data_IF_087115189729
#
_entry.id   IF_087115189729
#
_cell.length_a   1.000
_cell.length_b   1.000
_cell.length_c   1.000
_cell.angle_alpha   90.00
_cell.angle_beta   90.00
_cell.angle_gamma   90.00
#
_symmetry.space_group_name_H-M   'P 1'
#
loop_
_entity.id
_entity.type
_entity.pdbx_description
1 polymer ?
#
# COMPACT_ATOMS: atom_id res chain seq x y z
N UNK A 1 35.92 -37.31 -14.73
CA UNK A 1 35.26 -39.15 -14.39
C UNK A 1 34.29 -38.37 -13.20
N UNK A 2 32.96 -39.01 -13.20
CA UNK A 2 32.34 -39.67 -12.51
C UNK A 2 31.11 -38.43 -11.39
N UNK A 3 30.33 -38.25 -11.81
CA UNK A 3 29.23 -39.03 -11.86
C UNK A 3 28.40 -39.22 -10.37
N UNK A 4 27.05 -38.91 -10.57
CA UNK A 4 25.94 -38.82 -8.80
C UNK A 4 25.56 -37.46 -8.69
N UNK A 5 24.57 -37.08 -8.24
CA UNK A 5 23.34 -37.59 -8.95
C UNK A 5 22.49 -37.05 -9.10
N UNK A 6 21.36 -37.18 -10.52
CA UNK A 6 20.39 -36.44 -10.33
C UNK A 6 19.22 -36.94 -9.17
N UNK A 7 19.04 -36.25 -8.71
CA UNK A 7 17.95 -36.23 -7.85
C UNK A 7 16.60 -36.22 -8.27
N UNK A 8 16.23 -36.86 -9.21
CA UNK A 8 15.11 -36.87 -9.50
C UNK A 8 13.92 -36.64 -8.26
N UNK A 9 13.43 -35.40 -8.43
CA UNK A 9 12.19 -34.85 -7.44
C UNK A 9 11.26 -35.74 -8.17
N UNK A 10 10.66 -36.77 -7.39
CA UNK A 10 9.27 -37.35 -7.81
C UNK A 10 8.54 -36.19 -7.71
N UNK A 11 7.87 -35.73 -8.86
CA UNK A 11 6.58 -34.39 -8.89
C UNK A 11 5.42 -35.26 -7.61
N UNK A 12 5.40 -34.19 -6.13
CA UNK A 12 4.64 -34.35 -5.62
C UNK A 12 3.37 -35.05 -5.93
N UNK A 13 3.03 -36.40 -5.38
CA UNK A 13 1.78 -36.63 -6.04
C UNK A 13 0.54 -35.98 -5.65
N UNK A 14 0.36 -35.07 -5.08
CA UNK A 14 -0.44 -33.75 -4.04
C UNK A 14 -0.78 -32.77 -5.34
N UNK A 15 0.52 -32.45 -5.89
CA UNK A 15 0.93 -30.68 -6.37
C UNK A 15 -0.25 -30.90 -7.55
N UNK A 16 -0.08 -29.43 -7.88
CA UNK A 16 -1.03 -28.87 -9.30
C UNK A 16 -0.34 -29.77 -10.39
N UNK A 17 -0.63 -30.51 -11.29
CA UNK A 17 -0.14 -30.02 -12.97
C UNK A 17 0.46 -29.35 -13.44
N UNK A 18 0.89 -29.21 -13.95
CA UNK A 18 1.61 -27.98 -14.90
C UNK A 18 2.07 -28.43 -16.66
N UNK A 19 1.30 -27.47 -17.50
CA UNK A 19 1.61 -27.08 -18.94
C UNK A 19 2.92 -28.05 -19.63
N UNK A 20 3.77 -28.99 -20.31
CA UNK A 20 4.58 -29.15 -20.99
C UNK A 20 5.32 -27.81 -21.74
N UNK A 21 6.32 -27.31 -20.97
CA UNK A 21 7.03 -26.29 -21.54
C UNK A 21 6.92 -26.52 -23.18
N UNK A 22 7.23 -27.24 -23.85
CA UNK A 22 7.76 -27.98 -25.00
C UNK A 22 6.96 -27.98 -25.93
N UNK A 23 5.72 -27.95 -25.54
CA UNK A 23 4.29 -28.43 -26.39
C UNK A 23 3.54 -26.95 -26.85
N UNK A 24 3.30 -26.89 -28.28
CA UNK A 24 2.57 -25.89 -28.31
C UNK A 24 1.09 -26.08 -28.14
N UNK A 25 0.87 -25.36 -27.22
CA UNK A 25 -0.60 -25.35 -26.83
C UNK A 25 -1.67 -24.76 -27.86
N UNK A 26 -1.38 -23.66 -28.50
CA UNK A 26 -2.00 -23.08 -29.49
C UNK A 26 -2.24 -24.31 -31.03
N UNK A 27 -1.32 -24.81 -31.00
CA UNK A 27 -1.48 -26.03 -32.41
C UNK A 27 -2.52 -27.09 -31.35
N UNK A 28 -2.08 -27.67 -30.71
CA UNK A 28 -2.92 -28.65 -29.86
C UNK A 28 -4.65 -28.13 -29.72
N UNK A 29 -4.66 -26.43 -29.40
CA UNK A 29 -5.98 -26.09 -29.15
C UNK A 29 -6.94 -26.33 -30.69
N UNK A 30 -6.04 -25.93 -31.77
CA UNK A 30 -6.89 -25.99 -33.26
C UNK A 30 -6.91 -27.74 -33.99
N UNK A 31 -5.73 -28.30 -33.44
CA UNK A 31 -6.20 -30.10 -33.63
C UNK A 31 -6.98 -30.43 -32.74
N UNK A 32 -7.32 -29.89 -31.28
CA UNK A 32 -8.92 -30.46 -30.77
C UNK A 32 -10.05 -29.59 -31.71
N UNK A 33 -10.17 -28.24 -31.97
CA UNK A 33 -11.05 -27.64 -31.99
C UNK A 33 -12.23 -28.28 -34.01
N UNK A 34 -10.85 -29.32 -34.31
CA UNK A 34 -10.95 -29.56 -35.41
C UNK A 34 -11.52 -31.43 -35.34
N UNK A 35 -10.99 -31.86 -34.41
CA UNK A 35 -11.69 -33.28 -33.97
C UNK A 35 -12.54 -33.06 -33.88
N UNK A 36 -12.98 -32.28 -32.89
CA UNK A 36 -14.59 -31.77 -32.12
C UNK A 36 -15.39 -31.80 -33.05
N UNK A 37 -15.19 -30.57 -33.96
CA UNK A 37 -15.80 -29.99 -35.59
C UNK A 37 -16.22 -31.74 -36.21
N UNK A 38 -15.19 -32.23 -36.58
CA UNK A 38 -15.64 -34.10 -37.33
C UNK A 38 -16.35 -34.92 -36.87
N UNK A 39 -17.02 -34.92 -35.19
CA UNK A 39 -17.13 -35.90 -34.27
C UNK A 39 -16.82 -36.73 -33.76
N UNK A 40 -15.39 -36.73 -33.91
CA UNK A 40 -14.26 -37.50 -33.32
C UNK A 40 -14.14 -37.51 -31.55
N UNK A 41 -14.29 -38.91 -31.54
CA UNK A 41 -13.73 -39.11 -29.60
C UNK A 41 -12.49 -38.01 -29.42
N UNK A 42 -12.20 -37.31 -28.03
CA UNK A 42 -11.11 -37.42 -27.59
C UNK A 42 -10.25 -38.30 -26.61
N UNK A 43 -9.05 -38.69 -27.17
CA UNK A 43 -7.91 -39.61 -25.53
C UNK A 43 -7.94 -39.00 -24.56
N UNK A 44 -7.79 -39.75 -23.58
CA UNK A 44 -7.45 -38.87 -22.40
C UNK A 44 -6.05 -37.74 -22.43
N UNK A 45 -5.43 -38.25 -22.94
CA UNK A 45 -4.29 -37.65 -23.25
C UNK A 45 -5.03 -35.93 -23.76
N UNK A 46 -5.52 -36.36 -24.95
CA UNK A 46 -5.98 -34.96 -25.56
C UNK A 46 -7.12 -34.28 -24.54
N UNK A 47 -7.31 -34.81 -23.63
CA UNK A 47 -8.40 -34.19 -22.78
C UNK A 47 -7.42 -33.26 -21.62
N UNK A 48 -6.40 -34.32 -21.12
CA UNK A 48 -5.73 -33.48 -20.38
C UNK A 48 -5.07 -31.92 -20.83
N UNK A 49 -4.87 -32.34 -22.41
CA UNK A 49 -4.03 -31.08 -22.84
C UNK A 49 -5.01 -29.80 -23.31
N UNK A 50 -6.15 -29.87 -23.63
CA UNK A 50 -6.96 -29.41 -23.82
C UNK A 50 -7.72 -28.98 -22.50
N UNK A 51 -7.47 -29.52 -21.63
CA UNK A 51 -7.75 -28.65 -20.29
C UNK A 51 -6.45 -27.04 -19.97
N UNK A 52 -5.68 -27.15 -20.72
CA UNK A 52 -4.88 -26.35 -20.53
C UNK A 52 -5.27 -25.24 -21.70
N UNK A 53 -5.98 -25.69 -22.88
CA UNK A 53 -6.16 -24.80 -23.98
C UNK A 53 -7.62 -23.81 -23.38
N UNK A 54 -8.00 -23.97 -22.94
CA UNK A 54 -9.36 -23.49 -22.86
C UNK A 54 -9.35 -21.67 -22.22
N UNK A 55 -8.50 -21.78 -22.28
CA UNK A 55 -8.40 -19.69 -21.55
C UNK A 55 -7.20 -19.07 -22.69
N UNK A 56 -6.34 -19.73 -22.08
CA UNK A 56 -4.54 -18.99 -22.55
C UNK A 56 -4.55 -19.04 -24.16
N UNK A 57 -5.06 -20.21 -24.51
CA UNK A 57 -4.55 -20.26 -26.07
C UNK A 57 -5.25 -19.21 -27.21
N UNK A 58 -4.82 -19.55 -28.34
CA UNK A 58 -5.04 -18.90 -29.84
C UNK A 58 -5.80 -20.01 -30.14
N UNK A 59 -6.87 -20.51 -31.02
CA UNK A 59 -8.07 -19.95 -30.19
C UNK A 59 -8.45 -20.52 -28.98
N UNK A 60 -9.40 -19.87 -28.16
CA UNK A 60 -9.42 -20.26 -26.73
C UNK A 60 -10.88 -21.43 -27.16
N UNK A 61 -10.48 -22.49 -26.38
CA UNK A 61 -11.38 -23.71 -26.06
C UNK A 61 -12.54 -23.36 -25.24
N UNK A 62 -12.54 -22.60 -24.40
CA UNK A 62 -13.88 -21.96 -24.04
C UNK A 62 -14.95 -21.10 -24.99
N UNK A 63 -16.21 -21.71 -24.62
CA UNK A 63 -16.97 -21.25 -25.58
C UNK A 63 -17.16 -21.78 -26.76
N UNK A 64 -16.38 -22.60 -26.85
CA UNK A 64 -16.53 -23.66 -28.16
C UNK A 64 -17.14 -24.71 -27.84
N UNK A 65 -17.39 -26.04 -28.78
CA UNK A 65 -17.47 -27.32 -28.96
C UNK A 65 -16.82 -28.07 -28.35
N UNK A 66 -15.80 -27.84 -28.28
CA UNK A 66 -14.30 -28.67 -27.91
C UNK A 66 -14.52 -28.66 -26.20
N UNK A 67 -14.97 -27.18 -25.56
CA UNK A 67 -15.44 -27.13 -24.13
C UNK A 67 -16.17 -28.21 -23.72
N UNK A 68 -17.37 -28.47 -24.42
CA UNK A 68 -18.43 -29.51 -23.68
C UNK A 68 -17.24 -31.08 -23.75
N UNK A 69 -16.75 -30.99 -24.65
CA UNK A 69 -16.34 -32.53 -25.10
C UNK A 69 -14.87 -32.72 -23.97
N UNK A 70 -14.38 -31.74 -23.64
CA UNK A 70 -13.30 -32.06 -22.42
C UNK A 70 -13.97 -31.89 -20.80
N UNK A 71 -14.70 -31.25 -21.06
CA UNK A 71 -15.46 -31.38 -19.70
C UNK A 71 -16.24 -32.88 -19.27
N UNK A 72 -16.81 -33.06 -20.33
CA UNK A 72 -17.14 -34.11 -20.05
C UNK A 72 -16.59 -35.85 -20.05
N UNK A 73 -15.27 -35.34 -20.57
CA UNK A 73 -14.15 -36.53 -21.18
C UNK A 73 -13.66 -36.07 -19.77
N UNK A 74 -13.73 -34.97 -18.96
CA UNK A 74 -13.16 -34.83 -17.44
C UNK A 74 -13.82 -35.59 -16.11
N UNK A 75 -15.42 -35.85 -16.82
CA UNK A 75 -16.16 -36.28 -15.79
C UNK A 75 -16.54 -37.41 -15.57
N UNK A 76 -16.24 -38.20 -16.74
CA UNK A 76 -16.32 -39.51 -17.48
C UNK A 76 -14.94 -40.25 -17.31
N UNK A 77 -13.74 -39.44 -16.89
CA UNK A 77 -12.30 -40.72 -17.10
C UNK A 77 -12.46 -40.60 -15.52
N UNK A 78 -11.71 -41.96 -15.79
CA UNK A 78 -11.49 -43.16 -14.31
C UNK A 78 -10.55 -42.73 -13.63
N UNK A 79 -9.37 -41.73 -14.33
CA UNK A 79 -7.88 -41.60 -13.54
C UNK A 79 -8.06 -40.18 -13.05
N UNK A 80 -7.41 -39.61 -12.33
CA UNK A 80 -7.32 -38.94 -11.97
C UNK A 80 -6.51 -37.20 -12.90
N UNK A 81 -5.54 -37.94 -13.44
CA UNK A 81 -4.86 -36.94 -13.93
C UNK A 81 -5.72 -36.52 -15.02
N UNK A 82 -6.88 -36.34 -15.87
CA UNK A 82 -7.71 -35.35 -16.33
C UNK A 82 -8.03 -34.24 -15.42
N UNK A 83 -8.72 -34.20 -14.47
CA UNK A 83 -9.18 -33.60 -13.00
C UNK A 83 -8.17 -33.12 -12.80
N UNK A 84 -6.69 -33.02 -12.76
CA UNK A 84 -5.65 -32.52 -11.96
C UNK A 84 -5.15 -31.78 -13.04
N UNK A 85 -5.56 -31.74 -14.63
CA UNK A 85 -5.37 -30.89 -15.62
C UNK A 85 -6.08 -29.74 -15.52
N UNK A 86 -7.36 -29.87 -15.52
CA UNK A 86 -8.59 -29.35 -15.40
C UNK A 86 -8.66 -28.11 -14.10
N UNK A 87 -8.07 -28.95 -13.11
CA UNK A 87 -8.22 -28.15 -11.81
C UNK A 87 -7.03 -27.14 -12.14
N UNK A 88 -5.87 -27.27 -12.08
CA UNK A 88 -4.82 -26.63 -12.32
C UNK A 88 -5.15 -25.26 -13.49
N UNK A 89 -5.45 -25.99 -14.66
CA UNK A 89 -5.73 -24.84 -15.63
C UNK A 89 -6.98 -23.59 -14.82
N UNK A 90 -7.55 -24.45 -14.40
CA UNK A 90 -8.97 -23.27 -13.70
C UNK A 90 -8.25 -22.51 -12.78
N UNK A 91 -7.34 -22.84 -11.70
CA UNK A 91 -6.72 -22.27 -10.89
C UNK A 91 -5.54 -21.36 -11.28
N UNK A 92 -5.38 -21.55 -12.36
CA UNK A 92 -3.84 -20.38 -13.22
C UNK A 92 -5.17 -19.32 -13.53
N UNK A 93 -5.89 -20.02 -14.24
CA UNK A 93 -6.47 -18.81 -15.51
C UNK A 93 -8.02 -18.13 -14.78
N UNK A 94 -8.19 -18.68 -13.86
CA UNK A 94 -9.05 -18.04 -12.47
C UNK A 94 -9.71 -16.81 -12.70
N UNK A 95 -10.84 -16.33 -13.22
CA UNK A 95 -10.93 -15.08 -13.88
C UNK A 95 -12.48 -14.88 -13.04
N UNK A 96 -13.71 -15.05 -12.17
CA UNK A 96 -15.12 -15.47 -12.28
C UNK A 96 -15.92 -15.13 -13.77
N UNK A 97 -15.62 -13.60 -14.29
CA UNK A 97 -16.20 -13.35 -15.23
C UNK A 97 -15.47 -13.88 -16.94
N UNK A 98 -14.68 -14.77 -16.74
CA UNK A 98 -14.09 -15.23 -18.16
C UNK A 98 -15.32 -16.80 -18.48
N UNK A 99 -16.13 -16.73 -19.56
CA UNK A 99 -16.40 -17.93 -20.26
C UNK A 99 -15.92 -19.26 -19.86
N UNK A 100 -17.02 -20.31 -19.22
CA UNK A 100 -16.91 -21.36 -19.07
C UNK A 100 -16.67 -21.56 -17.73
N UNK A 101 -15.90 -20.68 -17.14
CA UNK A 101 -15.22 -20.86 -15.58
C UNK A 101 -16.51 -21.15 -14.43
N UNK A 102 -17.90 -20.95 -14.70
CA UNK A 102 -18.63 -21.39 -14.12
C UNK A 102 -18.63 -23.10 -14.05
N UNK A 103 -19.09 -23.39 -15.17
CA UNK A 103 -19.39 -24.56 -15.70
C UNK A 103 -17.92 -25.28 -15.44
N UNK A 104 -16.94 -25.28 -15.29
CA UNK A 104 -15.72 -25.71 -15.30
C UNK A 104 -15.69 -26.46 -13.73
N UNK A 105 -16.14 -24.74 -12.92
CA UNK A 105 -16.25 -25.31 -11.30
C UNK A 105 -17.16 -26.29 -11.02
N UNK A 106 -18.23 -26.12 -11.85
CA UNK A 106 -19.05 -27.39 -11.37
C UNK A 106 -18.74 -28.41 -11.81
N UNK A 107 -18.09 -28.68 -13.13
CA UNK A 107 -17.79 -29.92 -13.39
C UNK A 107 -16.45 -30.22 -12.28
N UNK A 108 -15.82 -29.71 -11.50
CA UNK A 108 -14.19 -29.85 -10.86
C UNK A 108 -15.09 -30.43 -9.15
N UNK A 109 -16.27 -29.20 -9.28
CA UNK A 109 -16.80 -29.80 -7.93
C UNK A 109 -17.55 -30.85 -7.68
N UNK A 110 -18.20 -31.63 -8.76
CA UNK A 110 -18.87 -32.86 -8.61
C UNK A 110 -17.71 -33.91 -8.39
N UNK A 111 -16.82 -33.55 -9.35
CA UNK A 111 -15.85 -34.85 -9.10
C UNK A 111 -15.16 -34.43 -8.29
N UNK A 112 -15.03 -33.66 -7.71
CA UNK A 112 -13.45 -33.24 -6.08
C UNK A 112 -14.11 -34.75 -4.97
N UNK A 113 -15.20 -35.47 -5.35
CA UNK A 113 -15.57 -36.59 -4.34
C UNK A 113 -14.30 -37.86 -4.92
N UNK A 114 -14.59 -37.96 -5.62
CA UNK A 114 -13.79 -39.10 -6.34
C UNK A 114 -12.31 -38.78 -6.81
N UNK A 115 -11.91 -37.69 -7.07
CA UNK A 115 -10.90 -37.15 -6.92
C UNK A 115 -9.82 -37.41 -5.65
N UNK A 116 -10.89 -36.79 -4.73
CA UNK A 116 -10.37 -37.52 -2.79
C UNK A 116 -9.80 -36.56 -2.53
N UNK A 117 -8.27 -36.69 -1.72
CA UNK A 117 -7.65 -35.26 -1.11
C UNK A 117 -6.80 -35.03 -1.61
N UNK A 118 -6.27 -33.93 -2.12
CA UNK A 118 -7.09 -32.88 -1.04
C UNK A 118 -8.44 -32.17 -1.32
N UNK A 119 -8.41 -32.44 -2.95
CA UNK A 119 -9.88 -31.69 -3.54
C UNK A 119 -11.14 -32.02 -2.71
N UNK A 120 -11.26 -32.76 -2.35
CA UNK A 120 -12.75 -33.01 -1.75
C UNK A 120 -12.83 -32.74 -0.42
N UNK A 121 -11.91 -31.98 1.02
CA UNK A 121 -11.79 -31.54 1.78
C UNK A 121 -11.60 -29.79 0.97
N UNK A 122 -10.63 -29.71 0.14
CA UNK A 122 -10.70 -27.77 -0.22
C UNK A 122 -12.27 -27.53 -0.83
N UNK A 123 -12.69 -28.41 -1.55
CA UNK A 123 -14.55 -28.28 -2.10
C UNK A 123 -15.15 -28.11 -0.64
N UNK A 124 -15.27 -28.76 0.44
CA UNK A 124 -16.09 -29.19 0.89
C UNK A 124 -15.94 -27.69 2.34
N UNK A 125 -14.70 -27.37 2.64
CA UNK A 125 -14.43 -26.20 3.40
C UNK A 125 -14.02 -24.89 2.85
N UNK A 126 -13.90 -24.79 1.86
CA UNK A 126 -13.84 -23.67 0.83
C UNK A 126 -14.55 -23.37 -0.07
N UNK A 127 -15.35 -24.30 -0.49
CA UNK A 127 -16.23 -24.54 -1.81
C UNK A 127 -14.99 -23.77 -2.73
N UNK A 128 -13.86 -24.63 -3.01
CA UNK A 128 -12.90 -23.58 -3.91
C UNK A 128 -13.07 -23.97 -5.72
N UNK A 129 -14.09 -24.75 -5.95
CA UNK A 129 -14.23 -24.65 -7.79
C UNK A 129 -15.77 -23.57 -7.73
N UNK A 130 -16.21 -23.14 -6.59
CA UNK A 130 -17.53 -22.38 -6.82
C UNK A 130 -16.88 -20.52 -6.76
N UNK A 131 -16.67 -20.31 -8.47
CA UNK A 131 -16.20 -19.18 -8.47
C UNK A 131 -16.33 -17.78 -8.21
N UNK A 132 -17.49 -17.65 -7.52
CA UNK A 132 -18.07 -16.60 -6.29
C UNK A 132 -17.78 -16.46 -4.98
N UNK A 133 -18.41 -18.00 -4.45
CA UNK A 133 -17.81 -18.31 -3.04
C UNK A 133 -16.48 -18.77 -2.79
N UNK A 134 -15.84 -19.42 -3.11
CA UNK A 134 -14.53 -20.11 -2.91
C UNK A 134 -13.38 -19.01 -2.57
N UNK A 135 -12.87 -17.95 -3.55
CA UNK A 135 -12.43 -17.27 -2.87
C UNK A 135 -12.27 -16.11 -1.59
N UNK A 136 -14.10 -15.38 -1.50
CA UNK A 136 -13.78 -15.12 -0.28
C UNK A 136 -13.97 -16.20 0.98
N UNK A 137 -14.43 -17.42 0.71
CA UNK A 137 -14.05 -18.61 2.19
C UNK A 137 -12.89 -19.03 2.27
N UNK A 138 -12.23 -18.96 1.42
CA UNK A 138 -10.64 -18.91 1.36
C UNK A 138 -9.58 -17.54 2.63
N UNK A 139 -10.29 -16.34 1.45
CA UNK A 139 -9.80 -14.83 2.18
C UNK A 139 -10.10 -14.52 3.67
N UNK A 140 -11.15 -15.03 4.38
CA UNK A 140 -12.25 -15.32 5.26
C UNK A 140 -11.48 -15.90 6.43
N UNK A 141 -11.43 -17.55 6.05
CA UNK A 141 -10.10 -18.74 6.39
C UNK A 141 -8.46 -18.22 6.73
N UNK A 142 -8.60 -17.41 5.90
CA UNK A 142 -7.21 -16.71 5.87
C UNK A 142 -6.77 -15.93 6.86
N UNK A 143 -7.25 -14.76 7.08
CA UNK A 143 -7.07 -14.10 7.79
C UNK A 143 -8.00 -14.68 9.17
N UNK A 144 -8.53 -15.74 9.60
CA UNK A 144 -8.94 -16.04 10.66
C UNK A 144 -7.73 -17.14 11.24
N UNK A 145 -6.63 -17.63 10.64
CA UNK A 145 -5.48 -18.36 10.37
C UNK A 145 -4.54 -17.43 10.86
N UNK A 146 -4.54 -16.49 10.53
CA UNK A 146 -2.88 -15.39 10.80
C UNK A 146 -1.98 -15.90 9.35
N UNK A 147 -2.48 -16.26 8.53
CA UNK A 147 -1.92 -16.87 7.19
C UNK A 147 -2.13 -16.14 5.76
N UNK A 148 -1.21 -16.38 4.86
CA UNK A 148 -1.89 -16.18 3.38
C UNK A 148 -2.82 -16.46 2.48
N UNK A 149 -3.28 -16.40 1.51
CA UNK A 149 -4.38 -18.00 0.98
C UNK A 149 -3.52 -18.96 0.50
N UNK A 150 -2.51 -18.61 -0.16
CA UNK A 150 -1.61 -19.53 -0.88
C UNK A 150 -0.98 -20.16 0.38
N UNK A 151 -0.94 -19.83 1.07
CA UNK A 151 -0.02 -20.53 2.09
C UNK A 151 -1.28 -21.37 3.14
N UNK A 152 -1.99 -21.46 3.39
CA UNK A 152 -3.53 -21.67 3.99
C UNK A 152 -3.89 -22.90 2.98
N UNK A 153 -4.16 -22.72 1.39
CA UNK A 153 -4.24 -23.72 0.81
C UNK A 153 -3.22 -24.77 0.49
N UNK A 154 -1.82 -24.38 0.81
CA UNK A 154 -0.78 -25.31 0.70
C UNK A 154 -0.72 -26.29 1.63
N UNK A 155 -1.09 -25.53 3.21
CA UNK A 155 -0.90 -26.56 4.42
C UNK A 155 -2.25 -27.16 4.11
N UNK A 156 -3.33 -26.96 3.12
CA UNK A 156 -4.46 -28.02 3.41
C UNK A 156 -3.90 -29.23 2.17
N UNK A 157 -2.89 -29.56 1.57
CA UNK A 157 -2.31 -30.46 0.83
C UNK A 157 -2.42 -29.94 -0.47
N UNK A 158 -2.54 -28.77 -1.10
CA UNK A 158 -2.50 -28.27 -2.45
C UNK A 158 -1.22 -28.41 -2.87
N UNK A 159 -0.15 -28.04 -2.04
CA UNK A 159 0.93 -28.10 -2.65
C UNK A 159 1.81 -26.41 -2.84
N UNK A 160 1.91 -26.69 -3.66
CA UNK A 160 2.63 -24.88 -3.94
C UNK A 160 1.71 -24.65 -5.43
N UNK A 161 0.81 -23.95 -4.37
CA UNK A 161 0.30 -22.86 -5.81
C UNK A 161 1.14 -21.85 -5.81
N UNK A 162 0.96 -21.23 -7.68
CA UNK A 162 1.74 -20.32 -8.40
C UNK A 162 1.05 -19.09 -7.05
N UNK A 163 2.09 -18.19 -6.90
CA UNK A 163 1.42 -17.16 -5.68
C UNK A 163 0.76 -16.21 -6.80
N UNK A 164 1.09 -16.11 -8.28
CA UNK A 164 0.40 -15.08 -8.99
C UNK A 164 -0.38 -15.72 -10.05
N UNK A 165 -1.36 -16.87 -9.51
CA UNK A 165 -2.31 -17.73 -10.54
C UNK A 165 -3.40 -16.82 -10.07
N UNK A 166 -4.51 -16.46 -11.25
CA UNK A 166 -5.71 -15.93 -11.22
C UNK A 166 -6.58 -16.17 -9.45
N UNK A 167 -6.32 -17.89 -9.28
CA UNK A 167 -7.28 -17.67 -8.37
C UNK A 167 -6.43 -17.43 -6.89
N UNK A 168 -4.88 -17.59 -6.87
CA UNK A 168 -4.25 -16.69 -5.98
C UNK A 168 -4.67 -15.53 -5.59
N UNK A 169 -4.79 -14.41 -6.94
CA UNK A 169 -5.24 -13.38 -7.00
C UNK A 169 -6.22 -12.63 -6.39
N UNK A 170 -7.40 -13.74 -6.77
CA UNK A 170 -8.85 -13.25 -6.43
C UNK A 170 -9.18 -13.24 -5.03
N UNK A 171 -8.40 -14.50 -3.79
CA UNK A 171 -8.04 -14.89 -2.92
C UNK A 171 -7.58 -13.54 -1.96
N UNK A 172 -6.58 -12.84 -2.44
CA UNK A 172 -5.32 -12.10 -2.44
C UNK A 172 -6.46 -10.85 -2.02
N UNK A 173 -7.10 -10.14 -3.45
CA UNK A 173 -8.14 -9.58 -3.31
C UNK A 173 -8.95 -9.36 -2.31
N UNK A 174 -9.62 -10.23 -2.10
CA UNK A 174 -10.94 -10.46 -0.93
C UNK A 174 -10.12 -10.44 -0.12
N UNK A 175 -8.88 -10.85 0.28
CA UNK A 175 -8.36 -10.86 1.54
C UNK A 175 -8.32 -9.57 2.37
N UNK A 176 -7.39 -8.85 1.15
CA UNK A 176 -7.35 -7.15 1.34
C UNK A 176 -8.74 -6.17 1.48
N UNK A 177 -9.68 -6.51 0.84
CA UNK A 177 -10.83 -5.73 0.90
C UNK A 177 -11.78 -5.93 2.49
N UNK A 178 -11.41 -7.51 3.03
CA UNK A 178 -12.17 -7.25 4.04
C UNK A 178 -10.78 -6.75 5.56
N UNK A 179 -9.45 -7.23 5.19
CA UNK A 179 -8.82 -5.86 5.99
C UNK A 179 -9.25 -4.76 5.97
N UNK A 180 -9.12 -3.84 4.63
CA UNK A 180 -9.66 -2.63 4.62
C UNK A 180 -10.34 -2.52 5.63
N UNK A 181 -11.91 -3.15 5.37
CA UNK A 181 -12.97 -3.07 6.38
C UNK A 181 -13.25 -2.94 7.65
N UNK A 182 -12.07 -4.50 7.99
CA UNK A 182 -12.18 -4.50 9.66
C UNK A 182 -11.41 -3.75 10.28
N UNK A 183 -11.68 -2.45 11.05
CA UNK A 183 -11.78 -2.10 11.94
C UNK A 183 -11.26 -2.40 13.92
N UNK A 184 -11.77 -3.45 13.72
CA UNK A 184 -11.27 -3.72 15.29
C UNK A 184 -9.62 -4.99 15.46
N UNK A 185 -9.33 -5.43 14.15
CA UNK A 185 -8.33 -6.24 14.09
C UNK A 185 -6.84 -5.21 14.80
N UNK A 186 -6.55 -5.80 15.80
CA UNK A 186 -4.88 -5.07 16.08
C UNK A 186 -3.71 -5.16 14.80
N UNK A 187 -3.23 -3.82 15.16
CA UNK A 187 -2.56 -2.95 14.06
C UNK A 187 -1.13 -3.83 13.76
N UNK A 188 -0.51 -4.68 14.77
CA UNK A 188 0.25 -5.28 13.91
C UNK A 188 0.17 -6.59 13.41
N UNK A 189 -0.77 -7.32 13.92
CA UNK A 189 -1.49 -8.63 13.15
C UNK A 189 -1.71 -8.09 11.64
N UNK A 190 -2.61 -6.95 11.56
CA UNK A 190 -2.77 -6.38 9.98
C UNK A 190 -1.60 -6.21 9.13
N UNK A 191 -0.94 -5.36 9.82
CA UNK A 191 0.60 -5.12 9.20
C UNK A 191 0.81 -6.40 8.58
N UNK A 192 1.55 -7.20 9.34
CA UNK A 192 2.11 -8.19 9.21
C UNK A 192 1.47 -9.37 7.93
N UNK A 193 -0.51 -9.37 8.54
CA UNK A 193 -1.10 -10.41 7.52
C UNK A 193 -1.30 -9.62 5.79
N UNK A 194 -1.14 -8.25 6.08
CA UNK A 194 -1.22 -7.30 4.53
C UNK A 194 -0.15 -8.01 3.76
N UNK A 195 1.07 -7.74 4.98
CA UNK A 195 2.84 -8.07 4.12
C UNK A 195 2.41 -9.61 3.47
N UNK A 196 2.37 -10.35 4.48
CA UNK A 196 1.92 -11.74 3.93
C UNK A 196 1.37 -11.81 2.59
N UNK A 197 0.23 -11.28 2.18
CA UNK A 197 -0.71 -11.64 1.86
C UNK A 197 -0.16 -10.65 0.05
N UNK A 198 -0.21 -9.74 0.36
CA UNK A 198 0.22 -8.45 -0.87
C UNK A 198 1.89 -8.58 -1.33
N UNK A 199 2.48 -8.74 -0.57
CA UNK A 199 4.47 -8.36 -1.41
C UNK A 199 5.24 -9.78 -0.89
N UNK A 200 5.53 -9.64 -1.83
CA UNK A 200 7.33 -10.88 -2.02
C UNK A 200 7.98 -10.36 -0.65
N UNK A 201 9.09 -11.03 -0.29
CA UNK A 201 9.83 -11.31 0.75
C UNK A 201 10.76 -10.06 0.78
N UNK A 202 11.04 -9.39 -0.66
CA UNK A 202 11.75 -8.13 -0.88
C UNK A 202 11.05 -7.10 -0.72
N UNK A 203 9.76 -6.95 -0.59
CA UNK A 203 8.46 -5.95 -0.35
C UNK A 203 8.26 -4.98 -1.36
N UNK A 204 8.28 -5.98 -2.35
CA UNK A 204 7.77 -5.60 -4.35
C UNK A 204 6.03 -6.70 -4.08
N UNK A 205 5.49 -5.90 -4.78
CA UNK A 205 3.62 -6.17 -4.67
C UNK A 205 4.01 -7.45 -5.24
N UNK A 206 2.76 -8.69 -4.57
CA UNK A 206 3.20 -9.43 -5.80
C UNK A 206 2.34 -9.47 -6.95
N UNK A 207 1.32 -8.60 -6.79
CA UNK A 207 -0.03 -8.43 -7.89
C UNK A 207 0.33 -6.66 -8.29
N UNK A 208 0.76 -6.13 -9.06
CA UNK A 208 0.58 -4.60 -9.05
C UNK A 208 -0.88 -3.77 -9.31
N UNK A 209 -1.75 -4.53 -9.96
CA UNK A 209 -2.97 -3.77 -9.59
C UNK A 209 -3.80 -4.23 -8.46
N UNK A 210 -3.04 -4.93 -7.73
CA UNK A 210 -3.63 -4.72 -5.96
C UNK A 210 -3.26 -4.01 -5.09
N UNK A 211 -1.99 -2.86 -5.92
CA UNK A 211 -1.42 -1.48 -5.07
C UNK A 211 -2.94 -0.85 -4.31
N UNK A 212 -4.03 -0.43 -4.77
CA UNK A 212 -4.76 0.53 -4.37
C UNK A 212 -5.59 -0.57 -3.30
N UNK A 213 -5.49 -1.85 -3.28
CA UNK A 213 -6.28 -2.94 -1.79
C UNK A 213 -4.77 -2.74 -0.85
N UNK A 214 -3.75 -3.13 -1.21
CA UNK A 214 -2.83 -3.26 -0.43
C UNK A 214 -2.56 -2.10 0.58
N UNK A 215 -2.80 -0.64 0.08
CA UNK A 215 -2.80 0.80 0.57
C UNK A 215 -3.81 0.57 1.69
N UNK A 216 -5.26 0.76 1.01
CA UNK A 216 -6.04 0.66 1.81
C UNK A 216 -6.20 -0.12 3.13
N UNK A 217 -6.00 -1.75 2.35
CA UNK A 217 -5.71 -2.24 4.04
C UNK A 217 -4.63 -1.75 4.61
N UNK A 218 -3.77 -1.03 4.37
CA UNK A 218 -2.23 -0.76 5.72
C UNK A 218 -3.19 0.15 6.34
N UNK A 219 -3.38 1.33 5.48
CA UNK A 219 -4.17 2.71 5.89
C UNK A 219 -5.38 2.98 6.56
N UNK A 220 -6.28 2.43 5.70
CA UNK A 220 -7.97 2.85 6.07
C UNK A 220 -8.27 2.47 7.29
N UNK A 221 -8.20 1.56 8.28
CA UNK A 221 -8.52 1.10 9.41
C UNK A 221 -7.89 1.86 10.60
N UNK A 222 -7.05 2.80 10.02
CA UNK A 222 -6.60 3.55 11.11
C UNK A 222 -6.89 5.18 11.12
N UNK A 223 -7.49 5.31 10.02
CA UNK A 223 -7.75 6.83 9.62
C UNK A 223 -7.94 7.57 10.64
N UNK A 224 -9.24 7.62 11.96
CA UNK A 224 -9.43 8.04 12.88
C UNK A 224 -9.28 7.39 14.34
N UNK A 225 -8.32 6.25 14.26
CA UNK A 225 -7.69 5.83 15.37
C UNK A 225 -6.47 5.92 15.84
N UNK A 226 -5.66 6.16 17.05
CA UNK A 226 -4.82 6.19 17.18
C UNK A 226 -3.69 4.83 16.86
N UNK A 227 -3.08 5.46 16.35
CA UNK A 227 -1.86 4.01 16.23
C UNK A 227 -0.53 4.07 16.54
N UNK A 228 -0.13 2.96 17.41
CA UNK A 228 1.37 3.28 18.22
C UNK A 228 2.31 3.79 16.99
N UNK A 229 3.46 4.57 17.20
CA UNK A 229 4.25 5.36 16.80
C UNK A 229 5.24 4.46 16.04
N UNK A 230 5.85 3.53 16.65
CA UNK A 230 6.52 2.32 15.95
C UNK A 230 5.95 1.98 14.37
N UNK A 231 4.55 1.30 15.13
CA UNK A 231 4.01 0.44 13.99
C UNK A 231 3.44 1.78 12.83
N UNK A 232 3.30 2.83 13.06
CA UNK A 232 2.59 3.97 12.07
C UNK A 232 3.96 4.36 11.58
N UNK A 233 5.26 4.44 11.84
CA UNK A 233 6.81 4.52 11.17
C UNK A 233 6.67 3.42 10.06
N UNK A 234 6.61 1.97 10.51
CA UNK A 234 6.30 0.65 10.11
C UNK A 234 5.70 0.89 8.78
N UNK A 235 4.19 1.48 9.13
CA UNK A 235 3.52 1.51 7.75
C UNK A 235 3.80 2.38 6.72
N UNK A 236 4.23 3.83 7.50
CA UNK A 236 5.17 5.00 6.26
C UNK A 236 6.17 4.46 5.33
N UNK A 237 6.69 3.84 6.08
CA UNK A 237 8.50 3.01 5.43
C UNK A 237 7.83 2.17 4.23
N UNK A 238 6.90 1.33 4.70
CA UNK A 238 5.99 0.19 3.82
C UNK A 238 5.83 1.22 2.43
N UNK A 239 4.60 2.11 2.97
CA UNK A 239 3.75 2.82 1.80
C UNK A 239 4.95 3.54 0.87
N UNK A 240 6.11 4.30 2.02
CA UNK A 240 6.74 4.93 0.91
C UNK A 240 7.30 4.82 -0.37
N UNK A 241 7.90 3.25 0.38
CA UNK A 241 8.74 2.00 -0.43
C UNK A 241 7.94 2.05 -1.23
N UNK A 242 6.59 1.51 -1.42
CA UNK A 242 6.07 1.10 -2.56
C UNK A 242 5.42 2.09 -3.55
N UNK A 243 5.14 3.39 -2.91
CA UNK A 243 4.09 4.04 -3.55
C UNK A 243 5.27 5.47 -3.73
N UNK A 244 5.89 5.73 -2.88
CA UNK A 244 6.25 7.53 -3.56
C UNK A 244 5.53 7.88 -2.32
N UNK A 245 6.25 9.32 -1.84
CA UNK A 245 5.45 10.25 -1.27
C UNK A 245 4.05 11.05 -1.85
N UNK A 246 3.01 10.97 -1.20
CA UNK A 246 1.91 11.34 -2.02
C UNK A 246 1.50 12.88 -1.99
N UNK A 247 2.91 13.36 -1.24
CA UNK A 247 2.56 14.89 -1.29
C UNK A 247 3.51 15.15 -2.82
N UNK A 248 4.09 14.52 -3.40
CA UNK A 248 4.80 14.78 -4.70
C UNK A 248 3.64 14.27 -5.49
N UNK A 249 3.98 15.09 -6.98
CA UNK A 249 2.98 14.58 -7.81
C UNK A 249 3.41 12.91 -8.36
N UNK A 250 2.37 12.24 -8.06
CA UNK A 250 2.27 10.65 -8.35
C UNK A 250 1.03 9.71 -9.00
N UNK A 251 1.39 9.31 -10.44
CA UNK A 251 0.02 8.97 -10.67
C UNK A 251 0.01 7.14 -9.63
N UNK A 252 0.93 6.97 -8.81
CA UNK A 252 0.62 5.59 -7.83
C UNK A 252 -0.33 5.84 -6.81
N UNK A 253 -0.66 7.11 -6.43
CA UNK A 253 -1.55 7.31 -5.52
C UNK A 253 -2.69 7.72 -6.11
N UNK A 254 -3.24 8.28 -7.17
CA UNK A 254 -4.49 8.21 -7.86
C UNK A 254 -6.01 7.62 -7.84
N UNK A 255 -5.33 6.23 -7.73
CA UNK A 255 -6.28 5.08 -7.48
C UNK A 255 -6.57 4.69 -5.90
N UNK A 256 -5.81 5.59 -5.17
CA UNK A 256 -6.29 5.47 -3.67
C UNK A 256 -5.93 6.84 -3.16
N UNK A 257 -6.84 7.78 -3.38
CA UNK A 257 -6.53 9.25 -2.49
C UNK A 257 -7.02 9.55 -1.05
N UNK A 258 -8.06 8.18 -0.50
CA UNK A 258 -8.15 8.18 0.98
C UNK A 258 -7.09 7.61 1.65
N UNK A 259 -6.44 6.72 1.26
CA UNK A 259 -4.85 6.34 1.73
C UNK A 259 -4.41 7.37 1.46
N UNK A 260 -3.95 7.86 0.86
CA UNK A 260 -3.25 9.03 0.30
C UNK A 260 -3.38 10.23 1.24
N UNK A 261 -4.64 10.68 1.64
CA UNK A 261 -4.45 11.79 2.08
C UNK A 261 -4.53 11.58 3.87
N UNK A 262 -4.67 9.97 4.28
CA UNK A 262 -4.51 10.01 5.68
C UNK A 262 -2.93 9.54 5.55
N UNK A 263 -2.07 9.28 4.53
CA UNK A 263 -0.76 9.40 4.60
C UNK A 263 0.10 10.96 4.57
N UNK A 264 -0.67 11.44 3.79
CA UNK A 264 -0.32 13.03 3.92
C UNK A 264 -0.29 13.22 5.87
N UNK A 265 -1.66 13.41 6.02
CA UNK A 265 -1.42 13.56 7.22
C UNK A 265 -0.48 13.12 8.14
N UNK A 266 0.21 12.14 8.38
CA UNK A 266 1.25 11.34 9.02
C UNK A 266 2.28 11.92 9.15
N UNK A 267 2.30 12.42 7.50
CA UNK A 267 3.91 12.99 7.27
C UNK A 267 3.66 14.58 7.65
N UNK A 268 2.69 15.17 7.86
CA UNK A 268 2.54 16.61 8.69
C UNK A 268 2.72 16.36 9.65
N UNK A 269 2.46 15.15 10.56
CA UNK A 269 2.92 15.45 12.03
C UNK A 269 3.70 15.03 11.96
N UNK A 270 4.48 13.62 11.31
CA UNK A 270 6.07 13.72 11.13
C UNK A 270 6.50 14.69 11.11
N UNK A 271 6.53 15.39 10.28
CA UNK A 271 6.90 16.85 10.01
C UNK A 271 7.62 18.00 11.08
N UNK A 272 6.07 18.03 11.49
CA UNK A 272 6.01 18.51 13.00
C UNK A 272 6.68 18.03 14.14
N UNK A 273 6.57 16.86 14.25
CA UNK A 273 7.41 16.22 15.62
C UNK A 273 9.10 16.12 15.43
N UNK A 274 9.08 15.73 13.94
CA UNK A 274 10.78 15.76 13.85
C UNK A 274 11.59 17.39 13.86
N UNK A 275 10.43 18.23 13.39
CA UNK A 275 11.03 19.46 13.92
C UNK A 275 11.33 19.76 15.34
N UNK A 276 10.18 19.85 16.63
CA UNK A 276 9.93 20.16 17.51
C UNK A 276 11.08 19.03 18.57
N UNK A 277 11.01 18.26 17.84
CA UNK A 277 12.03 16.76 18.77
C UNK A 277 12.81 17.26 18.76
N UNK A 278 13.71 16.78 17.30
CA UNK A 278 14.93 17.59 17.03
C UNK A 278 15.35 18.80 17.77
N UNK A 279 14.60 19.96 17.46
CA UNK A 279 14.99 21.31 18.21
C UNK A 279 14.91 20.97 19.39
N UNK A 280 14.41 20.36 20.48
CA UNK A 280 14.25 20.11 21.49
C UNK A 280 15.92 19.55 22.28
N UNK A 281 16.14 18.81 21.46
CA UNK A 281 17.53 17.95 21.46
C UNK A 281 18.58 18.95 21.83
N UNK A 282 18.84 20.02 20.22
CA UNK A 282 19.45 20.91 20.18
C UNK A 282 19.64 22.10 20.57
N UNK A 283 18.53 22.53 21.93
CA UNK A 283 17.84 24.10 21.66
C UNK A 283 17.45 23.74 23.31
N UNK A 284 18.18 24.45 24.58
CA UNK A 284 17.61 24.96 25.16
C UNK A 284 16.22 25.76 26.17
N UNK A 285 15.75 26.21 24.73
CA UNK A 285 14.93 27.61 24.88
C UNK A 285 13.84 26.94 25.87
N UNK A 286 13.41 27.67 27.05
CA UNK A 286 12.15 27.62 27.76
C UNK A 286 10.25 27.74 26.65
N UNK A 287 10.53 29.10 25.29
CA UNK A 287 9.89 29.20 24.62
C UNK A 287 8.93 27.65 23.51
N UNK A 288 10.00 26.84 23.63
CA UNK A 288 9.41 25.66 22.93
C UNK A 288 8.46 25.21 22.78
N UNK A 289 7.70 25.22 24.38
CA UNK A 289 6.25 24.23 24.14
C UNK A 289 5.51 24.95 23.98
N UNK A 290 5.39 26.74 23.98
CA UNK A 290 4.02 27.28 23.44
C UNK A 290 4.51 27.13 22.14
N UNK A 291 5.38 26.70 21.15
CA UNK A 291 5.40 27.06 19.67
C UNK A 291 5.18 25.76 19.19
N UNK A 292 5.18 24.32 20.06
CA UNK A 292 4.80 23.33 19.79
C UNK A 292 3.30 23.26 19.83
N UNK A 293 2.54 23.77 21.26
CA UNK A 293 1.30 24.04 21.53
C UNK A 293 0.20 24.58 20.46
N UNK A 294 0.68 26.04 19.83
CA UNK A 294 0.39 26.57 18.77
C UNK A 294 0.48 25.94 17.56
N UNK A 295 0.94 24.89 17.02
CA UNK A 295 1.56 24.30 15.54
C UNK A 295 0.76 23.20 15.89
N UNK A 296 0.97 22.36 16.86
CA UNK A 296 -0.41 21.98 17.19
C UNK A 296 -1.50 21.63 17.01
N UNK A 297 -2.28 23.14 17.36
CA UNK A 297 -3.22 23.36 17.42
C UNK A 297 -3.82 23.93 15.94
N UNK A 298 -2.99 24.31 15.18
CA UNK A 298 -3.01 24.35 13.96
C UNK A 298 -3.32 22.94 12.85
N UNK A 299 -2.31 22.42 13.40
CA UNK A 299 -2.59 20.97 12.87
C UNK A 299 -3.55 20.12 13.07
N UNK A 300 -4.10 20.07 14.37
CA UNK A 300 -5.91 20.13 14.75
C UNK A 300 -7.05 20.36 14.34
N UNK A 301 -7.01 22.09 13.72
CA UNK A 301 -7.64 23.03 13.26
C UNK A 301 -7.35 22.30 11.41
N UNK A 302 -6.71 21.14 10.93
CA UNK A 302 -6.01 20.46 9.65
C UNK A 302 -6.20 21.87 8.80
N UNK A 303 -5.57 22.82 9.06
CA UNK A 303 -4.82 24.08 8.24
C UNK A 303 -3.87 24.30 7.21
N UNK A 304 -2.68 22.94 8.00
CA UNK A 304 -1.81 22.76 7.62
C UNK A 304 -1.63 21.83 6.67
N UNK A 305 -1.57 21.77 5.44
CA UNK A 305 -2.20 21.14 3.92
C UNK A 305 -1.00 20.37 3.40
N UNK A 306 0.32 20.80 4.27
CA UNK A 306 1.92 19.57 3.62
C UNK A 306 2.83 20.65 4.51
N UNK A 307 3.43 19.57 4.76
CA UNK A 307 4.59 20.22 5.70
C UNK A 307 6.12 19.24 5.35
N UNK A 308 6.93 20.17 5.35
CA UNK A 308 8.72 19.70 5.56
C UNK A 308 9.55 20.41 6.27
N UNK A 309 10.32 19.20 6.76
CA UNK A 309 11.59 19.93 7.58
C UNK A 309 12.54 19.94 6.82
N UNK A 310 13.57 21.24 7.22
CA UNK A 310 14.87 22.08 6.74
C UNK A 310 15.81 21.79 7.60
N UNK A 311 16.82 21.10 7.62
CA UNK A 311 17.70 20.61 8.97
C UNK A 311 18.88 20.98 8.39
N UNK A 312 20.08 21.82 9.59
CA UNK A 312 21.47 21.77 9.35
C UNK A 312 21.91 20.58 9.43
N UNK A 313 23.35 20.52 9.67
CA UNK A 313 24.11 19.17 9.50
C UNK A 313 24.14 18.19 10.81
N UNK A 314 23.46 18.88 12.34
CA UNK A 314 23.62 18.44 13.39
C UNK A 314 21.62 17.72 13.36
N UNK A 315 21.12 18.94 13.21
CA UNK A 315 19.35 18.23 13.43
C UNK A 315 19.36 16.89 12.15
N UNK A 316 19.87 17.46 11.04
CA UNK A 316 19.83 16.02 9.78
C UNK A 316 20.39 14.43 10.68
N UNK A 317 22.00 14.89 11.15
CA UNK A 317 22.08 13.21 11.62
C UNK A 317 20.80 13.01 13.56
N UNK A 318 20.48 13.94 14.06
CA UNK A 318 19.40 13.42 14.78
C UNK A 318 18.36 12.61 14.08
N UNK A 319 18.22 13.74 13.49
CA UNK A 319 16.29 13.24 13.02
C UNK A 319 16.54 11.72 11.91
N UNK A 320 17.84 11.72 11.23
CA UNK A 320 17.77 10.10 10.81
C UNK A 320 17.96 9.23 11.85
N UNK A 321 18.60 9.47 12.84
CA UNK A 321 18.77 8.56 14.26
C UNK A 321 17.47 8.32 14.45
N UNK A 322 16.23 9.41 14.89
CA UNK A 322 15.27 9.37 15.27
C UNK A 322 14.10 8.65 15.01
N UNK A 323 14.01 8.93 13.37
CA UNK A 323 12.83 9.15 12.88
C UNK A 323 13.18 7.74 11.42
N UNK A 324 14.74 7.07 11.13
CA UNK A 324 14.81 6.79 10.36
C UNK A 324 15.01 7.21 8.93
N UNK A 325 15.74 6.13 8.00
CA UNK A 325 16.08 7.29 6.80
C UNK A 325 14.86 7.24 5.85
N UNK A 326 13.80 6.46 6.07
CA UNK A 326 12.75 6.96 4.64
C UNK A 326 11.61 8.11 5.05
N UNK A 327 11.84 8.68 6.26
CA UNK A 327 11.05 9.67 7.04
C UNK A 327 11.56 11.00 6.03
N UNK A 328 11.04 11.88 4.89
CA UNK A 328 11.79 12.84 4.29
C UNK A 328 11.87 13.92 5.03
N UNK A 329 13.04 14.90 4.74
CA UNK A 329 13.66 16.20 5.17
C UNK A 329 14.15 16.52 4.14
N UNK A 330 14.32 18.04 4.29
CA UNK A 330 15.51 18.80 3.48
C UNK A 330 16.62 18.99 3.74
N UNK A 331 17.58 19.73 3.10
CA UNK A 331 18.85 19.76 3.97
C UNK A 331 19.46 21.30 3.27
N UNK A 332 19.79 22.00 4.70
CA UNK A 332 20.54 23.51 3.90
C UNK A 332 21.38 23.63 2.59
N UNK A 333 21.49 24.18 1.82
CA UNK A 333 22.50 24.28 0.65
C UNK A 333 23.52 25.82 0.36
N UNK A 334 24.42 25.43 1.15
CA UNK A 334 25.18 27.07 0.83
C UNK A 334 24.49 27.86 2.18
N UNK A 335 25.46 28.93 2.23
CA UNK A 335 25.04 30.27 3.43
C UNK A 335 25.78 29.97 4.76
N UNK A 336 25.48 30.78 5.46
CA UNK A 336 25.90 30.70 6.84
C UNK A 336 24.97 30.44 7.96
N UNK A 337 24.42 29.84 8.27
CA UNK A 337 23.73 28.50 8.89
C UNK A 337 24.32 27.76 10.45
N UNK A 338 24.04 27.94 11.76
CA UNK A 338 24.19 27.44 12.57
C UNK A 338 24.33 25.71 12.52
N UNK A 339 24.75 24.76 12.76
CA UNK A 339 24.93 23.28 12.67
C UNK A 339 23.45 23.08 13.31
N UNK A 340 22.79 23.84 14.17
CA UNK A 340 22.04 23.38 15.17
C UNK A 340 20.34 23.85 14.24
N UNK A 341 20.37 24.86 13.82
CA UNK A 341 19.27 25.36 12.93
C UNK A 341 18.08 24.47 12.33
N UNK A 342 17.05 24.05 12.57
CA UNK A 342 15.97 24.13 11.47
C UNK A 342 14.86 25.25 11.26
N UNK A 343 14.45 24.92 9.82
CA UNK A 343 13.19 25.22 9.65
C UNK A 343 12.24 24.13 9.14
N UNK A 344 10.99 24.64 9.54
CA UNK A 344 9.95 23.73 9.14
C UNK A 344 8.92 24.81 8.17
N UNK A 345 9.09 24.24 7.08
CA UNK A 345 8.04 25.07 5.94
C UNK A 345 6.74 24.30 6.25
N UNK A 346 5.42 25.08 6.21
CA UNK A 346 4.02 24.46 5.96
C UNK A 346 3.48 25.12 4.96
N UNK A 347 2.62 24.37 3.93
CA UNK A 347 1.58 25.06 3.34
C UNK A 347 0.43 25.41 4.19
N UNK A 348 -0.42 26.88 4.23
CA UNK A 348 -1.47 26.71 5.43
C UNK A 348 -2.38 27.56 4.26
N UNK A 349 -3.73 26.75 4.01
CA UNK A 349 -4.63 28.13 2.91
C UNK A 349 -4.06 27.93 1.88
N UNK A 350 -3.45 29.06 0.76
CA UNK A 350 -3.21 29.38 -0.36
C UNK A 350 -1.28 30.15 0.21
N UNK A 351 -1.10 30.38 1.39
CA UNK A 351 0.33 30.49 2.05
C UNK A 351 1.52 29.64 2.00
N UNK A 352 2.35 30.11 2.16
CA UNK A 352 3.24 29.49 2.74
C UNK A 352 3.99 29.82 3.92
N UNK A 353 4.13 28.93 5.20
CA UNK A 353 4.89 29.44 6.42
C UNK A 353 6.46 28.87 6.58
N UNK A 354 7.39 29.59 6.82
CA UNK A 354 8.69 29.26 7.71
C UNK A 354 8.80 29.32 8.69
N UNK A 355 8.36 28.43 9.72
CA UNK A 355 9.27 28.65 10.96
C UNK A 355 10.26 28.48 11.25
N UNK A 356 11.40 28.92 11.44
CA UNK A 356 12.44 28.89 11.84
C UNK A 356 12.79 28.49 13.47
N UNK A 357 13.93 27.69 13.38
CA UNK A 357 14.08 27.77 14.84
C UNK A 357 15.20 28.69 15.59
N UNK A 358 15.86 28.44 17.14
CA UNK A 358 16.52 29.35 17.30
C UNK A 358 16.78 30.83 16.95
N UNK A 359 16.18 31.77 17.69
CA UNK A 359 16.61 33.26 17.05
C UNK A 359 15.54 33.66 15.96
N UNK A 360 15.36 32.96 14.99
CA UNK A 360 14.33 33.43 13.80
C UNK A 360 12.74 33.49 14.20
N UNK A 361 12.34 34.35 12.71
CA UNK A 361 11.30 34.48 12.71
C UNK A 361 10.34 33.80 12.35
N UNK A 362 9.10 33.64 12.52
CA UNK A 362 8.11 33.07 11.86
C UNK A 362 7.45 33.91 10.63
N UNK A 363 7.77 33.29 9.23
CA UNK A 363 7.88 34.18 7.95
C UNK A 363 6.27 33.16 7.24
N UNK A 364 5.42 34.07 7.07
CA UNK A 364 4.47 33.83 6.03
C UNK A 364 4.21 34.56 4.67
N UNK A 365 4.19 33.82 3.59
CA UNK A 365 4.09 34.49 2.58
C UNK A 365 2.52 33.98 2.29
N UNK A 366 1.59 35.22 1.76
CA UNK A 366 -0.02 35.44 1.79
C UNK A 366 -0.69 34.10 0.80
N UNK A 367 0.42 33.98 -0.19
CA UNK A 367 0.24 33.15 -1.42
C UNK A 367 1.38 32.57 -1.73
N UNK A 368 1.60 30.89 -2.25
CA UNK A 368 2.42 30.33 -2.47
C UNK A 368 3.21 30.71 -4.13
N UNK A 369 2.15 30.77 -4.37
CA UNK A 369 2.49 31.35 -5.85
C UNK A 369 3.54 33.00 -6.27
N UNK A 370 3.70 33.44 -4.70
CA UNK A 370 4.51 34.66 -4.88
C UNK A 370 6.19 34.16 -5.31
N UNK A 371 7.00 34.81 -6.26
CA UNK A 371 8.08 34.66 -6.21
C UNK A 371 9.30 34.60 -5.89
N UNK A 372 8.55 34.99 -4.41
CA UNK A 372 9.58 35.28 -3.09
C UNK A 372 8.94 34.00 -2.33
N UNK A 373 8.35 33.13 -2.07
CA UNK A 373 7.69 32.36 -1.60
C UNK A 373 8.33 30.91 -2.09
N UNK A 374 9.06 29.77 -0.56
CA UNK A 374 9.51 29.06 -0.84
C UNK A 374 8.70 27.61 -1.65
N UNK A 375 9.22 27.20 -2.59
CA UNK A 375 8.49 25.67 -3.25
C UNK A 375 8.72 24.43 -1.92
N UNK A 376 7.45 23.75 -1.30
CA UNK A 376 7.76 23.09 -0.53
C UNK A 376 8.81 21.66 -1.33
N UNK A 377 8.87 20.78 -0.86
CA UNK A 377 9.50 19.57 -1.32
C UNK A 377 10.77 19.80 -1.97
N UNK A 378 11.97 20.76 -2.27
CA UNK A 378 12.87 20.56 -2.64
C UNK A 378 14.00 19.85 -1.93
N UNK A 379 14.62 19.27 -2.39
CA UNK A 379 15.79 18.52 -1.82
C UNK A 379 16.95 19.45 -0.87
N UNK A 380 17.05 20.32 -1.20
CA UNK A 380 17.95 21.49 -0.51
C UNK A 380 17.35 23.20 -0.97
N UNK A 381 17.47 23.65 0.01
CA UNK A 381 17.29 24.86 0.40
C UNK A 381 17.89 25.78 0.81
N UNK A 382 18.47 27.28 0.19
CA UNK A 382 19.12 28.27 0.23
C UNK A 382 18.65 29.17 1.35
N UNK A 383 19.52 28.83 2.71
CA UNK A 383 18.63 29.72 3.61
C UNK A 383 18.83 31.23 3.74
N UNK A 384 18.89 31.61 2.62
CA UNK A 384 18.84 33.73 2.48
C UNK A 384 17.35 33.36 1.79
N UNK A 385 16.69 32.82 1.30
CA UNK A 385 15.86 32.81 0.38
C UNK A 385 14.64 32.05 1.61
N UNK A 386 14.40 31.46 2.24
CA UNK A 386 13.82 31.42 3.87
C UNK A 386 14.06 32.24 4.78
N UNK A 387 14.48 33.32 4.34
CA UNK A 387 14.77 34.63 5.17
C UNK A 387 14.33 36.02 4.94
N UNK A 388 13.38 36.18 5.52
CA UNK A 388 13.32 37.72 5.05
C UNK A 388 13.17 39.33 5.75
N UNK A 389 14.91 39.79 5.99
CA UNK A 389 14.96 40.67 6.53
C UNK A 389 13.74 41.86 7.28
N UNK A 390 13.53 42.13 5.60
CA UNK A 390 12.73 43.23 5.85
C UNK A 390 11.05 42.99 6.11
N UNK A 391 11.00 42.06 6.48
CA UNK A 391 9.49 41.96 6.51
C UNK A 391 9.13 42.58 8.31
N UNK A 392 7.73 42.42 8.20
CA UNK A 392 7.70 43.27 9.82
C UNK A 392 5.92 42.41 9.84
N UNK A 393 5.32 42.59 10.91
CA UNK A 393 4.50 41.54 11.62
C UNK A 393 3.02 42.37 11.12
N UNK A 394 3.14 43.21 10.06
CA UNK A 394 1.71 44.11 9.80
C UNK A 394 0.80 43.37 8.95
N UNK A 395 0.08 43.01 9.39
CA UNK A 395 -0.84 42.06 8.56
C UNK A 395 -1.65 42.32 7.63
N UNK A 396 -1.07 43.33 6.59
CA UNK A 396 -2.05 44.07 5.96
C UNK A 396 -0.80 43.51 4.59
N UNK A 397 0.38 43.05 5.00
CA UNK A 397 1.88 42.61 3.95
C UNK A 397 1.29 41.66 3.29
N UNK A 398 1.63 41.07 2.13
CA UNK A 398 2.04 39.77 1.63
C UNK A 398 2.55 38.92 2.36
N UNK A 399 3.80 39.57 2.54
CA UNK A 399 5.41 38.93 3.61
C UNK A 399 5.09 39.25 5.37
N UNK A 400 4.58 38.65 5.77
CA UNK A 400 4.00 38.97 7.43
C UNK A 400 5.20 38.21 7.86
N UNK A 401 6.27 38.49 9.10
CA UNK A 401 7.14 38.36 9.99
C UNK A 401 7.30 38.59 11.22
N UNK A 402 7.12 37.44 11.92
CA UNK A 402 7.07 37.94 13.37
C UNK A 402 7.97 37.31 14.59
N UNK A 403 8.98 38.10 15.53
CA UNK A 403 10.03 37.16 16.13
C UNK A 403 9.20 37.02 17.94
N UNK A 404 9.51 35.46 18.02
CA UNK A 404 8.25 34.43 19.03
C UNK A 404 8.89 35.73 20.36
N UNK A 405 8.68 36.85 20.41
CA UNK A 405 8.44 37.44 21.66
C UNK A 405 7.56 37.34 22.84
N UNK A 406 7.14 37.57 23.84
CA UNK A 406 6.00 37.20 24.98
C UNK A 406 5.60 35.88 24.77
N UNK A 407 5.73 34.57 24.38
CA UNK A 407 5.75 33.15 24.35
C UNK A 407 4.36 33.24 25.39
N UNK A 408 4.93 33.08 26.34
CA UNK A 408 3.93 33.36 27.49
C UNK A 408 2.70 34.24 27.70
N UNK A 409 2.89 35.16 27.26
CA UNK A 409 1.35 36.23 26.80
C UNK A 409 0.58 35.71 25.81
N UNK A 410 0.86 34.82 25.16
CA UNK A 410 0.97 34.23 23.64
C UNK A 410 0.58 35.24 22.50
N UNK A 411 1.38 36.62 23.24
CA UNK A 411 1.72 37.28 21.63
C UNK A 411 1.91 37.16 20.36
N UNK A 412 2.97 36.59 20.06
CA UNK A 412 2.84 36.46 18.62
C UNK A 412 2.10 34.96 18.16
N UNK A 413 1.68 34.57 19.04
CA UNK A 413 0.63 33.59 18.34
C UNK A 413 -0.17 34.00 18.85
N UNK A 414 -0.70 35.04 18.74
CA UNK A 414 -2.03 36.22 18.14
C UNK A 414 -2.39 36.52 17.13
N UNK A 415 -1.16 36.83 17.17
CA UNK A 415 -0.50 37.74 16.01
C UNK A 415 -0.70 36.88 14.45
N UNK A 416 0.35 35.65 14.23
CA UNK A 416 0.30 34.35 13.49
C UNK A 416 -1.33 34.02 13.47
N UNK A 417 -2.01 33.87 14.47
CA UNK A 417 -3.31 33.20 14.36
C UNK A 417 -4.16 34.21 13.83
N UNK A 418 -4.09 35.60 14.06
CA UNK A 418 -4.82 36.51 12.82
C UNK A 418 -4.48 36.40 11.13
N UNK A 419 -3.42 36.70 11.52
CA UNK A 419 -2.48 36.01 9.81
C UNK A 419 -3.38 34.91 8.99
N UNK A 420 -3.25 33.88 9.64
CA UNK A 420 -3.86 32.76 9.54
C UNK A 420 -5.58 32.22 9.16
N UNK A 421 -6.04 33.23 10.00
CA UNK A 421 -7.14 33.91 9.76
C UNK A 421 -7.81 34.26 8.47
N UNK A 422 -6.93 35.39 8.56
CA UNK A 422 -7.05 35.99 6.97
C UNK A 422 -6.44 35.47 5.94
N UNK A 423 -6.03 34.21 5.90
CA UNK A 423 -5.80 33.32 4.57
C UNK A 423 -6.84 32.72 4.44
N UNK A 424 -7.18 32.19 5.90
CA UNK A 424 -7.79 30.52 5.81
C UNK A 424 -9.25 30.76 6.20
N UNK A 425 -10.11 31.85 6.48
CA UNK A 425 -11.49 31.74 6.93
C UNK A 425 -11.69 31.07 8.37
N UNK A 426 -10.29 30.93 9.14
CA UNK A 426 -10.55 29.94 10.12
C UNK A 426 -10.09 30.33 11.07
N UNK A 427 -10.57 30.41 12.63
CA UNK A 427 -9.93 31.09 13.60
C UNK A 427 -9.29 30.40 14.62
N UNK A 428 -8.24 30.47 14.91
CA UNK A 428 -7.27 29.77 16.32
C UNK A 428 -7.48 30.50 17.54
N UNK A 429 -8.49 30.13 18.47
CA UNK A 429 -8.21 30.68 19.92
C UNK A 429 -7.13 30.65 20.32
N UNK A 430 -6.74 31.44 21.51
CA UNK A 430 -6.17 31.29 22.35
C UNK A 430 -6.22 29.87 23.27
N UNK A 431 -7.38 29.66 23.80
CA UNK A 431 -7.84 28.50 24.21
C UNK A 431 -7.45 26.96 23.28
N UNK A 432 -7.15 27.23 22.04
CA UNK A 432 -6.91 25.67 21.64
C UNK A 432 -5.14 25.37 21.52
N UNK A 433 -4.44 26.21 22.29
CA UNK A 433 -3.09 26.29 21.91
C UNK A 433 -2.56 27.21 23.34
N UNK A 434 -3.34 27.26 24.58
CA UNK A 434 -2.88 27.35 25.80
C UNK A 434 -2.00 26.65 26.17
N UNK A 435 -1.36 26.95 27.31
CA UNK A 435 -0.55 25.72 27.64
C UNK A 435 -0.86 25.86 29.75
N UNK A 436 -1.75 24.96 30.08
CA UNK A 436 -2.38 25.26 31.48
C UNK A 436 -0.61 25.13 32.46
N UNK A 437 -0.33 26.67 33.08
CA UNK A 437 0.70 26.47 34.32
C UNK A 437 -0.05 25.36 35.31
N UNK A 438 0.40 24.03 35.20
CA UNK A 438 0.28 23.38 36.48
C UNK A 438 1.55 23.53 37.49
#
# INVERSE_FOLDING_TARGET
MQILAAANRLPDPRALAAPRASEDYNAIAAAILLKCRAGETLSDREIRRGSWCLWETEPALAGTLAFRVILAGVEEAPGKRPFRALASSFMQSFDPTRDGMEATGQALASKAAKAGRPWIVLQYRYAIFEPKRGPDLVAQAAIDAGRSPTKLLSDEGLGSLNAQSGYARACAARSLERLAADVLMAGHRRFELVRAIGLHSDKRLIFEDHAPLVANALILPFRNAPLDQTLQHQILNLALGLFGDPRLPSKRWSRMEEAAAVVRRWLIRASLRQFFDVVDVVATERMWKYRRAFWEAVDRAELILDARVVFAKDGALVARRSFGAELPFSIFAGGTVQANHAVLLMRTGRGVVAEWSHNGKCIIWSDAEDPMAPRLHQREYDPSRLRHPSATDALDRHVFAVSHVHSDQYSWQGKVAAKLHQMTGVRIAPADYGISQR
#
